data_IF_014928301549
#
_entry.id   IF_014928301549
#
_cell.length_a   1.000
_cell.length_b   1.000
_cell.length_c   1.000
_cell.angle_alpha   90.00
_cell.angle_beta   90.00
_cell.angle_gamma   90.00
#
_symmetry.space_group_name_H-M   'P 1'
#
loop_
_entity.id
_entity.type
_entity.pdbx_description
1 polymer ?
#
# COMPACT_ATOMS: atom_id res chain seq x y z
N UNK A 1 18.46 16.67 72.60
CA UNK A 1 19.01 16.41 71.08
C UNK A 1 17.97 16.31 70.40
N UNK A 2 17.43 17.68 69.19
CA UNK A 2 17.85 18.21 68.10
C UNK A 2 17.65 17.10 67.02
N UNK A 3 17.16 17.01 65.89
CA UNK A 3 16.67 17.93 64.86
C UNK A 3 15.25 17.34 64.53
N UNK A 4 14.08 18.21 63.86
CA UNK A 4 13.51 18.62 62.82
C UNK A 4 13.33 17.99 61.91
N UNK A 5 12.08 18.16 61.14
CA UNK A 5 11.48 18.54 60.00
C UNK A 5 11.85 18.18 58.58
N UNK A 6 11.39 17.11 57.61
CA UNK A 6 11.46 18.43 56.38
C UNK A 6 9.65 17.92 55.90
N UNK A 7 9.08 18.41 56.12
CA UNK A 7 7.68 18.57 55.35
C UNK A 7 7.72 18.77 53.77
N UNK A 8 7.56 18.07 52.81
CA UNK A 8 7.19 18.68 51.64
C UNK A 8 5.73 17.67 51.19
N UNK A 9 4.53 17.88 51.27
CA UNK A 9 3.17 18.38 50.48
C UNK A 9 3.52 18.98 49.00
N UNK A 10 3.21 18.40 48.00
CA UNK A 10 2.72 18.94 47.10
C UNK A 10 2.66 17.93 46.25
N UNK A 11 1.47 17.62 45.84
CA UNK A 11 0.16 17.92 44.95
C UNK A 11 0.51 17.75 43.35
N UNK A 12 -0.10 16.26 42.49
CA UNK A 12 0.16 15.75 41.71
C UNK A 12 -0.72 14.62 41.41
N UNK A 13 -2.46 15.05 41.08
CA UNK A 13 -3.14 14.27 40.73
C UNK A 13 -2.66 12.62 39.77
N UNK A 14 -3.34 11.53 40.42
CA UNK A 14 -4.82 11.75 40.71
C UNK A 14 -5.17 10.95 39.02
N UNK A 15 -5.98 9.88 39.09
CA UNK A 15 -6.26 9.14 37.68
C UNK A 15 -5.16 8.43 36.48
N UNK A 16 -4.56 7.14 37.07
CA UNK A 16 -4.63 6.29 35.92
C UNK A 16 -5.20 4.87 36.40
N UNK A 17 -6.46 5.01 35.92
CA UNK A 17 -7.34 4.19 36.40
C UNK A 17 -6.76 2.62 35.69
N UNK A 18 -6.44 1.85 36.15
CA UNK A 18 -6.06 0.40 35.91
C UNK A 18 -7.05 -0.51 35.84
N UNK A 19 -7.33 -1.07 34.94
CA UNK A 19 -8.27 -1.86 34.12
C UNK A 19 -7.49 -3.36 34.39
N UNK A 20 -7.21 -4.18 35.14
CA UNK A 20 -6.64 -5.12 36.12
C UNK A 20 -7.01 -6.67 35.43
N UNK A 21 -8.09 -6.67 34.01
CA UNK A 21 -8.42 -7.66 33.48
C UNK A 21 -8.48 -7.62 32.12
N UNK A 22 -7.30 -7.50 31.41
CA UNK A 22 -6.72 -7.98 29.93
C UNK A 22 -5.61 -8.88 30.09
N UNK A 23 -5.56 -10.03 29.69
CA UNK A 23 -3.95 -10.40 29.45
C UNK A 23 -2.97 -9.32 28.60
N UNK A 24 -2.15 -8.83 29.27
CA UNK A 24 -1.26 -7.92 28.92
C UNK A 24 0.08 -7.80 28.33
N UNK A 25 -0.13 -8.71 27.21
CA UNK A 25 1.01 -8.43 25.95
C UNK A 25 0.51 -7.53 25.07
N UNK A 26 1.13 -6.57 25.54
CA UNK A 26 1.36 -5.04 24.38
C UNK A 26 1.77 -6.09 23.32
N UNK A 27 0.68 -5.64 22.24
CA UNK A 27 1.20 -5.96 20.63
C UNK A 27 2.36 -5.36 20.83
N UNK A 28 3.10 -6.76 19.73
CA UNK A 28 4.89 -5.78 19.72
C UNK A 28 4.63 -5.02 18.62
N UNK A 29 3.41 -4.98 17.60
CA UNK A 29 3.38 -4.15 17.04
C UNK A 29 1.63 -3.28 16.61
N UNK A 30 2.12 -1.97 16.17
CA UNK A 30 0.54 -1.84 16.36
C UNK A 30 -0.94 -2.05 15.33
N UNK A 31 -1.46 -2.55 16.19
CA UNK A 31 -2.92 -3.41 15.58
C UNK A 31 -3.64 -2.66 14.68
N UNK A 32 -3.43 -1.17 15.40
CA UNK A 32 -4.60 -0.30 14.03
C UNK A 32 -3.87 1.16 13.79
N UNK A 33 -4.36 1.85 13.03
CA UNK A 33 -3.86 3.05 12.69
C UNK A 33 -3.64 4.37 13.88
N UNK A 34 -4.34 4.52 15.07
CA UNK A 34 -4.56 5.10 15.58
C UNK A 34 -3.44 5.09 16.64
N UNK A 35 -3.18 3.96 17.03
CA UNK A 35 -1.87 3.64 17.83
C UNK A 35 0.05 4.44 17.26
N UNK A 36 -0.59 4.72 16.06
CA UNK A 36 0.82 5.45 14.97
C UNK A 36 -0.15 6.72 14.81
N UNK A 37 -0.88 7.48 14.97
CA UNK A 37 -1.53 8.69 14.48
C UNK A 37 -0.97 9.83 15.74
N UNK A 38 -0.16 10.94 15.61
CA UNK A 38 -0.03 11.89 15.81
C UNK A 38 -0.87 12.81 16.26
N UNK A 39 -1.83 13.36 17.13
CA UNK A 39 -3.27 14.24 17.27
C UNK A 39 -2.24 15.84 16.54
N UNK A 40 -0.87 15.89 17.17
CA UNK A 40 -0.57 17.32 17.78
C UNK A 40 -0.09 17.12 16.11
N UNK A 41 1.13 16.35 15.50
CA UNK A 41 1.60 16.90 14.12
C UNK A 41 0.32 17.52 13.40
N UNK A 42 -0.60 16.44 13.85
CA UNK A 42 -1.95 16.57 12.31
C UNK A 42 -2.86 17.94 12.67
N UNK A 43 -2.98 18.10 13.88
CA UNK A 43 -3.76 19.51 14.37
C UNK A 43 -2.59 20.70 13.67
N UNK A 44 -1.24 20.52 13.78
CA UNK A 44 -0.54 22.15 13.01
C UNK A 44 -0.66 21.48 11.79
N UNK A 45 -0.88 20.45 10.81
CA UNK A 45 -0.97 20.62 9.42
C UNK A 45 -2.26 21.24 9.32
N UNK A 46 -3.59 20.81 9.96
CA UNK A 46 -4.62 20.71 9.71
C UNK A 46 -4.97 22.71 9.86
N UNK A 47 -4.49 23.11 10.63
CA UNK A 47 -4.63 24.66 11.13
C UNK A 47 -3.59 25.21 9.81
N UNK A 48 -2.44 24.92 9.76
CA UNK A 48 -1.63 25.23 8.21
C UNK A 48 -2.57 25.40 6.86
N UNK A 49 -2.92 24.18 6.62
CA UNK A 49 -4.21 24.21 5.47
C UNK A 49 -5.29 24.70 5.61
N UNK A 50 -5.90 24.97 6.72
CA UNK A 50 -7.26 25.57 6.91
C UNK A 50 -8.21 24.62 7.22
N UNK A 51 -8.13 23.76 7.24
CA UNK A 51 -9.29 22.53 7.99
C UNK A 51 -9.38 22.88 8.89
N UNK A 52 -10.60 22.62 9.21
CA UNK A 52 -11.39 22.39 10.82
C UNK A 52 -11.35 21.08 11.49
N UNK A 53 -11.46 21.16 12.96
CA UNK A 53 -11.78 19.38 13.55
C UNK A 53 -12.38 18.18 13.05
N UNK A 54 -13.54 19.61 12.68
CA UNK A 54 -15.04 18.40 12.20
C UNK A 54 -14.38 17.77 10.53
N UNK A 55 -13.31 18.01 10.10
CA UNK A 55 -12.89 16.94 9.37
C UNK A 55 -12.35 15.64 9.12
N UNK A 56 -12.39 15.41 10.51
CA UNK A 56 -11.73 14.46 11.54
C UNK A 56 -12.80 14.00 12.46
N UNK A 57 -13.24 14.65 13.25
CA UNK A 57 -14.33 14.75 14.31
C UNK A 57 -15.80 15.34 13.91
N UNK A 58 -16.53 14.29 13.04
CA UNK A 58 -18.07 14.87 12.25
C UNK A 58 -19.27 14.71 13.35
N UNK A 59 -18.89 14.54 14.71
CA UNK A 59 -19.77 14.65 15.57
C UNK A 59 -19.41 15.64 16.63
N UNK A 60 -20.62 16.29 16.97
CA UNK A 60 -20.65 17.77 17.60
C UNK A 60 -21.95 16.68 18.97
N UNK A 61 -20.66 15.61 19.64
CA UNK A 61 -21.71 14.90 21.11
C UNK A 61 -20.78 15.46 21.89
N UNK A 62 -21.57 16.35 22.59
CA UNK A 62 -20.96 16.89 24.04
C UNK A 62 -21.77 15.58 25.40
N UNK A 63 -20.47 14.77 25.45
CA UNK A 63 -20.88 13.90 26.92
C UNK A 63 -21.46 14.71 27.85
N UNK A 64 -22.41 14.61 28.58
CA UNK A 64 -22.80 15.10 29.95
C UNK A 64 -22.41 14.39 31.40
N UNK A 65 -22.04 12.95 30.98
CA UNK A 65 -21.73 11.74 32.01
C UNK A 65 -21.22 11.11 31.55
N UNK A 66 -20.54 10.18 32.29
CA UNK A 66 -18.86 8.77 31.99
C UNK A 66 -19.91 7.69 31.42
N UNK A 67 -21.60 7.56 30.89
CA UNK A 67 -22.18 6.46 30.24
C UNK A 67 -22.52 6.92 28.87
N UNK A 68 -22.33 8.67 28.75
CA UNK A 68 -22.13 9.67 27.30
C UNK A 68 -20.41 9.68 26.80
N UNK A 69 -19.69 9.57 28.08
CA UNK A 69 -17.88 9.23 27.25
C UNK A 69 -17.82 7.83 26.50
N UNK A 70 -18.44 7.15 27.27
CA UNK A 70 -18.44 5.31 26.81
C UNK A 70 -18.78 5.08 25.08
N UNK A 71 -20.28 5.95 25.26
CA UNK A 71 -21.48 6.19 24.17
C UNK A 71 -20.43 6.79 22.95
N UNK A 72 -20.03 8.23 23.35
CA UNK A 72 -19.42 9.07 22.70
C UNK A 72 -17.92 8.65 22.04
N UNK A 73 -17.47 7.74 22.92
CA UNK A 73 -16.24 6.90 22.11
C UNK A 73 -16.20 6.16 21.18
N UNK A 74 -17.60 5.30 21.26
CA UNK A 74 -18.10 4.10 20.62
C UNK A 74 -18.73 4.95 19.10
N UNK A 75 -19.41 5.97 19.39
CA UNK A 75 -20.06 6.92 18.23
C UNK A 75 -18.53 7.53 17.21
N UNK A 76 -17.73 8.19 17.93
CA UNK A 76 -16.59 8.73 17.75
C UNK A 76 -16.09 7.58 17.23
N UNK A 77 -15.45 6.41 17.54
CA UNK A 77 -15.46 5.55 16.61
C UNK A 77 -16.20 4.71 15.53
N UNK A 78 -16.83 4.82 15.80
CA UNK A 78 -18.13 4.69 14.08
C UNK A 78 -18.13 5.51 13.20
N UNK A 79 -18.04 7.30 13.77
CA UNK A 79 -17.74 7.93 12.76
C UNK A 79 -16.27 8.35 12.08
N UNK A 80 -15.51 7.67 12.68
CA UNK A 80 -14.40 7.21 12.19
C UNK A 80 -14.49 5.83 10.70
N UNK A 81 -15.38 5.34 10.80
CA UNK A 81 -15.30 4.78 9.36
C UNK A 81 -16.35 5.29 8.47
N UNK A 82 -15.30 5.48 7.10
CA UNK A 82 -14.17 4.64 6.64
C UNK A 82 -13.49 4.97 6.73
N UNK A 83 -11.85 5.17 7.60
CA UNK A 83 -11.22 5.68 8.09
C UNK A 83 -10.34 5.78 6.68
N UNK A 84 -10.39 4.83 5.62
CA UNK A 84 -9.75 4.96 4.00
C UNK A 84 -9.95 6.11 3.46
N UNK A 85 -11.45 6.75 3.52
CA UNK A 85 -11.59 8.09 2.93
C UNK A 85 -11.38 9.38 4.36
N UNK A 86 -11.05 9.43 5.25
CA UNK A 86 -10.82 10.22 6.08
C UNK A 86 -9.28 10.60 5.72
N UNK A 87 -8.36 9.49 5.63
CA UNK A 87 -6.99 9.29 6.02
C UNK A 87 -6.70 9.49 4.42
N UNK A 88 -6.97 8.78 3.67
CA UNK A 88 -6.84 9.23 2.21
C UNK A 88 -6.89 10.31 1.66
N UNK A 89 -8.01 11.09 2.00
CA UNK A 89 -8.13 12.77 1.57
C UNK A 89 -7.27 13.45 1.36
N UNK A 90 -6.18 13.45 2.45
CA UNK A 90 -5.04 14.09 2.18
C UNK A 90 -4.05 13.38 1.83
N UNK A 91 -3.39 12.24 2.32
CA UNK A 91 -2.50 11.41 2.26
C UNK A 91 -2.23 10.81 0.73
N UNK A 92 -3.54 10.47 0.01
CA UNK A 92 -3.66 9.41 -0.68
C UNK A 92 -4.88 10.65 -2.02
N UNK A 93 -4.00 11.92 -2.55
CA UNK A 93 -5.17 12.68 -3.20
C UNK A 93 -4.24 12.66 -4.72
N UNK A 94 -5.00 12.16 -5.42
CA UNK A 94 -4.01 11.84 -7.10
C UNK A 94 -4.24 13.36 -8.04
N UNK A 95 -5.63 14.33 -7.23
CA UNK A 95 -5.24 15.43 -7.90
C UNK A 95 -4.90 16.50 -7.53
N UNK A 96 -4.38 16.40 -5.80
CA UNK A 96 -3.63 17.05 -4.96
C UNK A 96 -1.88 16.92 -4.76
N UNK A 97 -1.86 15.79 -5.29
CA UNK A 97 -0.32 15.05 -5.19
C UNK A 97 -0.66 14.01 -4.14
N UNK A 98 -0.24 13.17 -4.13
CA UNK A 98 0.02 12.19 -2.54
C UNK A 98 1.24 12.67 -2.00
N UNK A 99 0.38 12.94 -0.80
CA UNK A 99 1.44 13.19 0.32
C UNK A 99 1.59 12.02 1.41
N UNK A 100 1.36 11.19 1.29
CA UNK A 100 1.23 9.90 2.03
C UNK A 100 2.85 9.47 1.63
N UNK A 101 3.56 9.26 2.44
CA UNK A 101 4.84 8.17 2.45
C UNK A 101 4.19 7.22 1.42
N UNK A 102 5.50 6.95 0.26
CA UNK A 102 5.29 5.74 -0.02
C UNK A 102 5.54 3.77 0.26
N UNK A 103 5.75 3.77 1.72
CA UNK A 103 5.66 2.93 2.68
C UNK A 103 4.42 2.92 3.60
N UNK A 104 3.24 2.48 2.82
CA UNK A 104 1.83 1.64 3.10
C UNK A 104 1.80 1.37 4.68
N UNK A 105 2.94 0.56 5.20
CA UNK A 105 2.80 -0.27 6.27
C UNK A 105 3.06 0.93 7.53
N UNK A 106 3.12 2.02 7.25
CA UNK A 106 3.25 2.88 8.26
C UNK A 106 1.75 3.65 8.85
N UNK A 107 0.75 2.74 7.94
CA UNK A 107 -0.47 3.18 8.51
C UNK A 107 -1.24 1.50 8.54
N UNK A 108 -1.13 0.64 7.16
CA UNK A 108 -1.34 -0.47 6.60
C UNK A 108 -0.50 -1.55 7.61
N UNK A 109 -0.45 -1.69 8.91
CA UNK A 109 0.35 -2.72 9.55
C UNK A 109 0.44 -4.29 9.20
N UNK A 110 -1.25 -4.57 8.41
CA UNK A 110 -1.22 -5.89 7.90
C UNK A 110 -1.84 -5.92 6.69
N UNK A 111 -1.00 -5.73 5.57
CA UNK A 111 -1.10 -5.72 4.22
C UNK A 111 -1.81 -6.46 3.62
N UNK A 112 -2.12 -7.76 4.41
CA UNK A 112 -2.87 -9.02 3.65
C UNK A 112 -4.60 -8.06 3.69
N UNK A 113 -4.49 -7.26 4.53
CA UNK A 113 -6.16 -6.58 4.82
C UNK A 113 -6.35 -5.83 3.37
N UNK A 114 -5.59 -5.45 3.10
CA UNK A 114 -5.60 -3.86 1.75
C UNK A 114 -5.31 -4.87 0.26
N UNK A 115 -4.27 -6.30 0.37
CA UNK A 115 -3.93 -6.97 -0.47
C UNK A 115 -5.34 -7.22 -1.60
N UNK A 116 -5.28 -7.14 -3.00
CA UNK A 116 -6.33 -7.58 -3.70
C UNK A 116 -6.34 -8.89 -3.74
N UNK A 117 -7.78 -9.86 -4.10
CA UNK A 117 -7.69 -11.38 -4.64
C UNK A 117 -6.53 -11.83 -5.54
N UNK A 118 -6.04 -10.83 -5.90
CA UNK A 118 -5.55 -11.25 -7.84
C UNK A 118 -3.81 -11.42 -7.06
N UNK A 119 -3.42 -10.92 -6.01
CA UNK A 119 -2.43 -11.38 -5.64
C UNK A 119 -2.45 -12.72 -4.72
N UNK A 120 -1.82 -13.57 -5.65
CA UNK A 120 -2.51 -15.36 -5.32
C UNK A 120 -0.71 -15.75 -5.56
N UNK A 121 -0.86 -17.16 -5.26
CA UNK A 121 0.61 -17.50 -5.60
C UNK A 121 0.52 -17.61 -6.90
N UNK A 122 -0.47 -17.54 -8.20
CA UNK A 122 0.27 -17.89 -9.35
C UNK A 122 0.47 -16.32 -9.99
N UNK A 123 0.51 -15.93 -9.44
CA UNK A 123 0.76 -14.51 -9.90
C UNK A 123 1.91 -14.08 -10.78
N UNK A 124 2.69 -15.12 -10.89
CA UNK A 124 3.49 -14.56 -12.11
C UNK A 124 3.22 -15.43 -13.26
N UNK A 125 2.46 -15.75 -13.09
CA UNK A 125 1.70 -16.73 -14.50
C UNK A 125 0.62 -15.35 -14.81
N UNK A 126 -0.03 -14.99 -14.30
CA UNK A 126 -1.16 -14.51 -14.15
C UNK A 126 -1.19 -12.84 -14.37
N UNK A 127 -0.30 -12.29 -13.63
CA UNK A 127 -0.79 -10.75 -13.97
C UNK A 127 -0.32 -10.21 -14.83
N UNK A 128 -0.29 -10.74 -15.86
CA UNK A 128 -0.40 -10.03 -17.61
C UNK A 128 -1.60 -9.70 -17.78
N UNK A 129 -2.15 -10.63 -17.10
CA UNK A 129 -3.74 -10.82 -17.98
C UNK A 129 -4.72 -9.64 -16.98
N UNK A 130 -4.10 -9.23 -15.73
CA UNK A 130 -4.59 -7.95 -14.96
C UNK A 130 -4.33 -6.83 -15.29
N UNK A 131 -3.07 -6.92 -15.51
CA UNK A 131 -2.29 -5.85 -16.24
C UNK A 131 -2.74 -5.02 -17.51
N UNK A 132 -3.45 -5.83 -18.17
CA UNK A 132 -3.37 -5.83 -19.68
C UNK A 132 -5.27 -5.26 -19.78
N UNK A 133 -6.12 -5.72 -18.68
CA UNK A 133 -6.96 -5.25 -18.20
C UNK A 133 -7.36 -4.09 -17.50
N UNK A 134 -6.63 -3.58 -16.56
CA UNK A 134 -6.48 -2.57 -16.11
C UNK A 134 -5.05 -2.11 -15.12
N UNK A 135 -4.16 -1.70 -15.80
CA UNK A 135 -2.88 -1.29 -15.78
C UNK A 135 -2.62 -0.35 -14.25
N UNK A 136 -4.17 0.65 -14.80
CA UNK A 136 -3.68 2.11 -13.38
C UNK A 136 -4.55 1.27 -12.11
N UNK A 137 -4.94 0.11 -11.93
CA UNK A 137 -5.71 -0.03 -10.87
C UNK A 137 -4.17 -0.63 -10.16
N UNK A 138 -3.17 -1.39 -10.46
CA UNK A 138 -2.11 -1.80 -10.09
C UNK A 138 -1.19 -0.16 -9.22
N UNK A 139 -1.17 0.81 -9.97
CA UNK A 139 -0.62 2.02 -9.67
C UNK A 139 -1.19 2.92 -8.39
N UNK A 140 -2.41 2.09 -7.72
CA UNK A 140 -3.12 2.95 -6.84
C UNK A 140 -2.00 2.38 -5.23
N UNK A 141 -1.01 1.02 -5.64
CA UNK A 141 -0.39 0.73 -4.26
C UNK A 141 1.26 0.38 -5.15
N UNK A 142 1.05 0.57 -6.08
CA UNK A 142 2.63 -0.14 -6.54
C UNK A 142 3.22 1.05 -7.51
N UNK A 143 4.16 1.46 -7.69
CA UNK A 143 4.66 2.68 -8.42
C UNK A 143 5.18 1.97 -9.52
N UNK A 144 5.29 2.78 -11.04
CA UNK A 144 5.39 2.27 -12.21
C UNK A 144 6.96 1.61 -12.41
N UNK A 145 7.65 1.65 -11.33
CA UNK A 145 9.00 1.12 -10.95
C UNK A 145 9.26 -0.56 -10.77
N UNK A 146 8.07 -0.86 -9.41
CA UNK A 146 7.59 -2.56 -9.53
C UNK A 146 7.58 -3.39 -10.78
N UNK A 147 6.62 -2.54 -11.94
CA UNK A 147 6.84 -3.54 -13.21
C UNK A 147 8.50 -3.85 -14.22
N UNK A 148 9.13 -2.30 -13.98
CA UNK A 148 10.41 -2.84 -14.05
C UNK A 148 11.29 -3.23 -13.68
N UNK A 149 11.35 -3.89 -12.58
CA UNK A 149 12.10 -4.52 -11.54
C UNK A 149 12.82 -5.83 -11.84
N UNK A 150 11.30 -6.43 -12.91
CA UNK A 150 11.19 -7.89 -13.58
C UNK A 150 11.27 -7.18 -15.19
N UNK A 151 10.53 -6.47 -15.93
CA UNK A 151 10.03 -6.32 -17.09
C UNK A 151 11.21 -5.77 -17.52
N UNK A 152 12.29 -4.99 -17.02
CA UNK A 152 13.62 -4.59 -17.58
C UNK A 152 15.42 -5.40 -17.07
N UNK A 153 14.68 -6.31 -15.85
CA UNK A 153 16.01 -7.06 -15.71
C UNK A 153 15.38 -8.40 -16.80
N UNK A 154 17.38 -8.61 -17.51
CA UNK A 154 17.63 -9.49 -18.35
C UNK A 154 17.51 -10.73 -17.90
N UNK A 155 17.46 -11.31 -17.01
CA UNK A 155 17.42 -12.64 -15.97
C UNK A 155 16.42 -13.41 -16.19
N UNK A 156 15.47 -12.64 -16.54
CA UNK A 156 13.72 -13.40 -16.52
C UNK A 156 13.40 -13.33 -18.04
N UNK A 157 13.26 -15.01 -18.26
CA UNK A 157 13.19 -15.21 -19.52
C UNK A 157 11.32 -14.85 -19.63
N UNK A 158 10.93 -13.86 -20.15
CA UNK A 158 9.88 -13.35 -20.98
C UNK A 158 9.39 -13.87 -21.99
N UNK A 159 9.50 -15.26 -22.17
CA UNK A 159 8.61 -15.56 -22.94
C UNK A 159 7.66 -15.04 -23.68
N UNK A 160 7.25 -14.40 -24.46
CA UNK A 160 6.04 -14.18 -24.95
C UNK A 160 5.65 -15.06 -26.12
N UNK A 161 6.21 -15.39 -27.17
CA UNK A 161 5.93 -16.47 -27.98
C UNK A 161 7.43 -17.13 -28.41
N UNK A 162 8.07 -16.36 -28.38
CA UNK A 162 9.70 -16.98 -28.10
C UNK A 162 10.79 -16.72 -27.02
N UNK A 163 11.78 -17.52 -27.11
CA UNK A 163 12.69 -16.96 -26.25
C UNK A 163 13.69 -15.63 -27.27
N UNK A 164 14.11 -14.77 -25.76
CA UNK A 164 15.22 -14.00 -25.90
C UNK A 164 16.38 -14.24 -27.55
N UNK A 165 16.71 -15.33 -26.93
CA UNK A 165 17.82 -16.09 -27.80
C UNK A 165 17.23 -16.53 -29.11
N UNK A 166 16.21 -16.75 -29.46
CA UNK A 166 15.66 -17.16 -30.91
C UNK A 166 15.89 -16.68 -32.14
N UNK A 167 16.59 -15.40 -32.13
CA UNK A 167 17.85 -15.11 -33.09
C UNK A 167 18.82 -16.12 -33.23
N UNK A 168 19.19 -16.67 -31.96
CA UNK A 168 20.19 -17.65 -32.16
C UNK A 168 19.98 -19.02 -32.43
N UNK A 169 18.78 -19.39 -32.13
CA UNK A 169 18.58 -20.54 -32.17
C UNK A 169 17.65 -21.26 -32.92
N UNK A 170 16.89 -20.17 -33.41
CA UNK A 170 15.96 -20.11 -34.32
C UNK A 170 16.10 -21.11 -35.87
N UNK A 171 17.11 -20.70 -35.94
CA UNK A 171 17.80 -21.76 -37.69
C UNK A 171 18.17 -23.36 -37.66
N UNK A 172 18.14 -23.74 -35.99
CA UNK A 172 17.94 -24.60 -35.51
C UNK A 172 16.51 -25.56 -35.42
N UNK A 173 15.54 -24.46 -35.08
CA UNK A 173 14.29 -24.96 -35.29
C UNK A 173 13.37 -25.15 -36.07
N UNK A 174 14.39 -23.95 -36.71
CA UNK A 174 13.46 -24.03 -38.64
C UNK A 174 14.40 -25.15 -39.59
N UNK A 175 15.31 -25.74 -39.19
CA UNK A 175 15.72 -26.73 -40.12
C UNK A 175 14.88 -28.10 -39.14
N UNK A 176 14.26 -28.09 -38.01
CA UNK A 176 13.96 -29.15 -37.37
C UNK A 176 12.56 -29.74 -38.10
N UNK A 177 11.73 -28.17 -38.22
CA UNK A 177 10.64 -28.15 -38.59
C UNK A 177 9.73 -27.13 -38.98
N UNK A 178 9.99 -26.69 -40.11
CA UNK A 178 9.88 -25.21 -41.00
C UNK A 178 8.39 -24.91 -40.78
N UNK A 179 7.51 -26.07 -40.80
CA UNK A 179 6.08 -25.88 -40.88
C UNK A 179 5.58 -25.29 -39.65
N UNK A 180 6.29 -25.73 -38.27
CA UNK A 180 5.31 -25.00 -37.24
C UNK A 180 5.28 -23.46 -37.22
N UNK A 181 6.45 -22.72 -38.21
CA UNK A 181 6.66 -21.34 -37.89
C UNK A 181 5.17 -20.65 -39.02
N UNK A 182 4.59 -21.50 -39.67
CA UNK A 182 3.33 -21.32 -40.58
C UNK A 182 2.24 -21.13 -39.65
N UNK A 183 1.83 -21.51 -38.43
CA UNK A 183 0.92 -21.83 -37.27
C UNK A 183 0.81 -20.39 -37.49
N UNK A 184 1.57 -19.48 -36.87
CA UNK A 184 1.59 -18.05 -37.02
C UNK A 184 2.19 -17.10 -37.35
N UNK A 185 3.29 -17.38 -38.60
CA UNK A 185 4.02 -16.62 -39.45
C UNK A 185 4.26 -17.26 -40.79
N UNK A 186 4.13 -15.82 -41.60
CA UNK A 186 3.84 -16.13 -42.89
C UNK A 186 5.31 -15.80 -43.27
N UNK A 187 5.54 -16.39 -44.64
CA UNK A 187 7.21 -17.17 -45.16
C UNK A 187 7.91 -15.81 -45.26
N UNK A 188 7.04 -14.50 -46.02
CA UNK A 188 6.98 -13.20 -46.48
C UNK A 188 8.06 -12.56 -44.64
N UNK A 189 7.62 -13.00 -43.49
CA UNK A 189 8.80 -12.54 -42.26
C UNK A 189 10.12 -13.20 -42.58
N UNK A 190 9.94 -14.40 -42.82
CA UNK A 190 11.54 -15.08 -43.21
C UNK A 190 12.41 -14.26 -43.86
N UNK A 191 11.77 -13.61 -44.90
CA UNK A 191 12.17 -13.34 -45.92
C UNK A 191 12.81 -11.42 -45.25
N UNK A 192 11.94 -10.66 -44.61
CA UNK A 192 12.68 -9.78 -44.14
C UNK A 192 13.88 -9.61 -43.19
N UNK A 193 14.33 -10.72 -42.68
CA UNK A 193 16.01 -10.78 -42.68
C UNK A 193 16.86 -11.52 -43.51
N UNK A 194 16.19 -12.29 -43.71
CA UNK A 194 17.04 -13.46 -44.70
C UNK A 194 17.95 -12.88 -46.26
N UNK A 195 16.40 -12.17 -47.07
CA UNK A 195 16.51 -11.48 -48.41
C UNK A 195 17.28 -9.96 -48.24
N UNK A 196 16.75 -9.69 -47.22
CA UNK A 196 17.37 -7.67 -47.03
C UNK A 196 18.33 -7.53 -46.04
N UNK A 197 19.05 -8.53 -45.52
CA UNK A 197 20.36 -8.25 -44.72
C UNK A 197 20.10 -7.64 -43.03
N UNK A 198 18.55 -8.08 -42.91
CA UNK A 198 18.35 -7.57 -40.96
C UNK A 198 18.15 -6.38 -41.05
N UNK A 199 16.94 -5.93 -40.16
CA UNK A 199 17.44 -4.50 -39.69
C UNK A 199 17.67 -4.00 -38.79
N UNK A 200 18.77 -3.21 -39.53
CA UNK A 200 19.83 -2.80 -38.70
C UNK A 200 18.98 -1.69 -37.71
N UNK A 201 19.54 -1.82 -36.33
CA UNK A 201 19.45 -1.14 -35.12
C UNK A 201 20.22 -0.30 -34.90
#
# INVERSE_FOLDING_TARGET
MLIAAAVFALIGCGAQNKDENASSAKPKVPLDVRMNYSHEVHKKVMQKEGFDCFVCHPMDVKPKDEKGVEEAIKLSKQSFFPGKDTCHFCHYNPEAGNIAPGECSLCHFNMAEIEPKNHNFNWAAKHAIFAKADEQSCENCHSPRFCEDCHKRRDLPTIMVHDRNFRFVHGIEARANPRECGNCHEVTFCNTCHTKGGYDY
#
